data_IF_712752906458
#
_entry.id   IF_712752906458
#
_cell.length_a   1.000
_cell.length_b   1.000
_cell.length_c   1.000
_cell.angle_alpha   90.00
_cell.angle_beta   90.00
_cell.angle_gamma   90.00
#
_symmetry.space_group_name_H-M   'P 1'
#
loop_
_entity.id
_entity.type
_entity.pdbx_description
1 polymer ?
#
# COMPACT_ATOMS: atom_id res chain seq x y z
N UNK A 1 10.46 2.08 -27.32
CA UNK A 1 10.32 1.40 -28.62
C UNK A 1 9.43 0.17 -28.38
N UNK A 2 7.88 0.25 -28.31
CA UNK A 2 6.82 -0.50 -27.90
C UNK A 2 6.30 -1.91 -29.02
N UNK A 3 7.29 -1.86 -30.04
CA UNK A 3 7.31 -2.79 -31.09
C UNK A 3 7.58 -3.53 -31.34
N UNK A 4 8.93 -3.85 -30.51
CA UNK A 4 9.27 -5.42 -30.16
C UNK A 4 8.52 -6.34 -28.91
N UNK A 5 8.40 -5.75 -28.29
CA UNK A 5 7.16 -6.61 -27.12
C UNK A 5 5.94 -6.90 -27.60
N UNK A 6 5.40 -5.99 -28.83
CA UNK A 6 3.80 -6.42 -29.47
C UNK A 6 4.18 -7.25 -30.09
N UNK A 7 5.13 -7.54 -30.90
CA UNK A 7 5.67 -8.44 -32.16
C UNK A 7 5.83 -9.81 -31.37
N UNK A 8 6.75 -9.52 -30.20
CA UNK A 8 7.07 -11.16 -29.48
C UNK A 8 5.82 -11.82 -28.73
N UNK A 9 5.01 -10.66 -28.51
CA UNK A 9 3.71 -11.52 -27.35
C UNK A 9 2.32 -11.88 -28.64
N UNK A 10 2.67 -11.00 -29.76
CA UNK A 10 2.11 -12.15 -30.94
C UNK A 10 2.12 -13.60 -31.37
N UNK A 11 3.83 -13.95 -31.52
CA UNK A 11 3.98 -15.06 -31.76
C UNK A 11 3.65 -15.86 -30.53
N UNK A 12 3.66 -15.43 -28.96
CA UNK A 12 3.53 -16.41 -28.32
C UNK A 12 1.98 -16.77 -28.13
N UNK A 13 1.24 -15.38 -28.40
CA UNK A 13 0.26 -15.84 -28.59
C UNK A 13 -0.61 -17.08 -29.65
N UNK A 14 -0.01 -16.88 -30.42
CA UNK A 14 0.30 -17.91 -31.78
C UNK A 14 0.71 -19.30 -31.19
N UNK A 15 1.51 -19.46 -30.61
CA UNK A 15 2.37 -20.77 -30.11
C UNK A 15 0.96 -21.07 -28.98
N UNK A 16 0.73 -20.22 -28.03
CA UNK A 16 -0.91 -20.76 -27.31
C UNK A 16 -1.97 -21.23 -27.73
N UNK A 17 -1.94 -20.47 -28.90
CA UNK A 17 -3.43 -20.93 -29.49
C UNK A 17 -3.29 -22.16 -30.36
N UNK A 18 -2.18 -22.85 -31.00
CA UNK A 18 -1.92 -24.04 -31.43
C UNK A 18 -2.17 -24.97 -30.47
N UNK A 19 -1.01 -24.68 -29.20
CA UNK A 19 -1.56 -25.47 -27.69
C UNK A 19 -2.90 -25.55 -27.51
N UNK A 20 -4.07 -24.89 -27.63
CA UNK A 20 -5.10 -24.90 -27.06
C UNK A 20 -6.45 -25.71 -28.27
N UNK A 21 -5.90 -25.22 -29.24
CA UNK A 21 -6.69 -25.99 -30.37
C UNK A 21 -5.84 -27.23 -30.75
N UNK A 22 -5.00 -27.97 -29.86
CA UNK A 22 -4.28 -29.45 -30.38
C UNK A 22 -4.19 -29.39 -31.68
N UNK A 23 -3.67 -28.40 -32.71
CA UNK A 23 -3.36 -28.09 -33.62
C UNK A 23 -1.33 -29.11 -33.78
N UNK A 24 -1.59 -29.53 -35.00
CA UNK A 24 -0.40 -30.29 -35.54
C UNK A 24 0.83 -29.16 -35.24
N UNK A 25 1.96 -29.32 -34.86
CA UNK A 25 2.94 -28.95 -34.68
C UNK A 25 2.85 -27.76 -33.41
N UNK A 26 1.91 -28.22 -32.49
CA UNK A 26 1.50 -27.61 -31.03
C UNK A 26 2.79 -27.19 -29.98
N UNK A 27 3.51 -28.44 -29.86
CA UNK A 27 4.95 -28.33 -28.86
C UNK A 27 5.92 -27.27 -29.38
N UNK A 28 6.66 -27.63 -30.75
CA UNK A 28 7.39 -27.04 -31.49
C UNK A 28 7.03 -24.88 -31.67
N UNK A 29 5.71 -24.98 -31.77
CA UNK A 29 5.03 -23.90 -31.89
C UNK A 29 5.52 -22.93 -30.89
N UNK A 30 4.52 -23.79 -29.58
CA UNK A 30 4.64 -23.07 -28.00
C UNK A 30 6.17 -22.80 -27.42
N UNK A 31 6.58 -24.09 -28.16
CA UNK A 31 8.52 -23.61 -27.39
C UNK A 31 8.82 -22.21 -28.05
N UNK A 32 8.88 -22.21 -29.93
CA UNK A 32 9.34 -20.71 -30.46
C UNK A 32 8.79 -19.80 -29.61
N UNK A 33 7.06 -19.69 -29.25
CA UNK A 33 6.68 -18.32 -28.81
C UNK A 33 7.17 -18.51 -27.53
N UNK A 34 7.22 -19.01 -26.38
CA UNK A 34 7.74 -18.89 -25.10
C UNK A 34 9.76 -18.48 -24.85
N UNK A 35 10.41 -19.25 -26.23
CA UNK A 35 11.67 -19.01 -26.49
C UNK A 35 11.90 -17.07 -26.32
N UNK A 36 11.26 -16.89 -27.78
CA UNK A 36 10.88 -15.25 -28.04
C UNK A 36 10.55 -14.67 -26.86
N UNK A 37 9.63 -15.07 -26.11
CA UNK A 37 8.93 -13.99 -24.71
C UNK A 37 10.42 -14.24 -23.69
N UNK A 38 11.49 -15.40 -23.92
CA UNK A 38 12.64 -15.32 -22.42
C UNK A 38 13.70 -14.25 -23.52
N UNK A 39 13.70 -14.18 -24.67
CA UNK A 39 14.67 -12.82 -24.92
C UNK A 39 13.99 -11.75 -25.18
N UNK A 40 13.01 -11.77 -25.47
CA UNK A 40 12.54 -10.19 -24.98
C UNK A 40 12.35 -9.93 -23.32
N UNK A 41 12.04 -10.43 -22.96
CA UNK A 41 12.21 -10.33 -21.04
C UNK A 41 13.97 -10.31 -20.56
N UNK A 42 15.09 -11.34 -21.45
CA UNK A 42 16.15 -10.76 -20.92
C UNK A 42 16.93 -9.18 -21.43
N UNK A 43 16.31 -9.38 -22.91
CA UNK A 43 16.96 -8.01 -23.14
C UNK A 43 16.25 -7.00 -22.72
N UNK A 44 15.19 -6.99 -21.82
CA UNK A 44 14.08 -5.89 -21.52
C UNK A 44 14.85 -5.30 -20.42
N UNK A 45 15.69 -5.99 -19.69
CA UNK A 45 16.73 -5.88 -18.24
C UNK A 45 17.90 -5.21 -18.15
N UNK A 46 17.85 -4.91 -19.60
CA UNK A 46 19.09 -3.77 -20.40
C UNK A 46 18.49 -2.73 -20.83
N UNK A 47 16.97 -2.19 -20.59
CA UNK A 47 16.49 -1.01 -20.90
C UNK A 47 16.42 -0.14 -20.15
N UNK A 48 16.76 1.34 -20.15
CA UNK A 48 16.75 2.17 -18.95
C UNK A 48 15.21 2.58 -18.42
N UNK A 49 14.69 2.08 -16.66
CA UNK A 49 13.47 2.22 -16.39
C UNK A 49 12.99 3.40 -17.14
N UNK A 50 12.37 3.33 -17.38
CA UNK A 50 11.13 4.56 -17.82
C UNK A 50 10.73 5.67 -16.50
N UNK A 51 10.99 6.55 -16.32
CA UNK A 51 10.63 7.82 -15.08
C UNK A 51 9.02 7.59 -15.29
N UNK A 52 8.60 7.04 -14.20
CA UNK A 52 6.85 7.10 -13.98
C UNK A 52 6.75 8.39 -13.92
N UNK A 53 5.61 8.79 -14.81
CA UNK A 53 5.22 10.04 -15.09
C UNK A 53 4.59 10.62 -13.58
N UNK A 54 4.98 11.75 -12.86
CA UNK A 54 4.51 11.85 -11.83
C UNK A 54 3.41 12.65 -11.97
N UNK A 55 2.15 11.73 -11.51
CA UNK A 55 0.98 12.10 -11.36
C UNK A 55 0.26 12.98 -10.18
N UNK A 56 1.39 13.22 -9.71
CA UNK A 56 1.27 14.37 -8.35
C UNK A 56 1.31 15.94 -9.09
N UNK A 57 2.02 16.37 -10.30
CA UNK A 57 2.31 16.96 -10.65
C UNK A 57 0.77 18.09 -11.66
N UNK A 58 0.04 16.82 -11.67
CA UNK A 58 -1.43 17.06 -12.71
C UNK A 58 -2.53 17.04 -11.44
N UNK A 59 -2.61 16.16 -10.31
CA UNK A 59 -3.14 15.54 -9.19
C UNK A 59 -2.47 15.74 -8.00
N UNK A 60 -2.52 17.05 -7.56
CA UNK A 60 -1.73 17.37 -6.11
C UNK A 60 -1.87 16.35 -5.12
N UNK A 61 -3.65 16.07 -5.01
CA UNK A 61 -4.11 15.31 -4.42
C UNK A 61 -3.47 13.62 -3.93
N UNK A 62 -2.92 13.47 -5.34
CA UNK A 62 -1.88 12.12 -4.94
C UNK A 62 -0.50 12.08 -4.53
N UNK A 63 -0.15 13.45 -4.04
CA UNK A 63 1.17 13.84 -3.94
C UNK A 63 1.71 13.15 -2.54
N UNK A 64 2.60 12.44 -1.84
CA UNK A 64 3.02 11.85 -0.88
C UNK A 64 2.96 13.36 -0.29
N UNK A 65 2.42 13.42 0.84
CA UNK A 65 2.44 14.54 1.85
C UNK A 65 1.09 15.31 1.41
N UNK A 66 0.14 15.39 0.91
CA UNK A 66 -1.13 15.90 0.62
C UNK A 66 -1.81 15.95 1.90
N UNK A 67 -2.57 17.23 2.42
CA UNK A 67 -2.86 17.71 3.48
C UNK A 67 -4.37 17.89 2.80
N UNK A 68 -5.27 17.39 3.16
CA UNK A 68 -7.27 17.69 2.63
C UNK A 68 -7.42 18.83 3.13
N UNK A 69 -7.01 19.34 4.88
CA UNK A 69 -7.15 20.39 5.37
C UNK A 69 -6.64 21.54 4.90
N UNK A 70 -5.69 21.87 4.35
CA UNK A 70 -4.89 22.44 3.95
C UNK A 70 -5.01 23.09 2.72
N UNK A 71 -5.21 22.00 1.66
CA UNK A 71 -5.31 22.31 0.60
C UNK A 71 -3.82 22.34 -0.04
N UNK A 72 -2.75 22.14 0.60
CA UNK A 72 -1.23 22.67 -0.04
C UNK A 72 -0.45 21.29 0.07
N UNK A 73 0.21 20.82 -0.86
CA UNK A 73 1.12 19.65 -1.63
C UNK A 73 2.70 20.23 -0.78
N UNK A 74 3.34 20.82 0.05
CA UNK A 74 3.96 20.94 0.45
C UNK A 74 4.49 19.82 1.13
N UNK A 75 5.50 18.82 0.63
CA UNK A 75 6.47 18.19 1.30
C UNK A 75 6.47 19.11 2.22
N UNK A 76 6.31 18.66 3.78
CA UNK A 76 6.87 19.19 4.83
C UNK A 76 8.39 18.69 4.90
N UNK A 77 9.16 18.24 4.69
CA UNK A 77 10.64 17.87 4.66
C UNK A 77 10.68 17.31 5.97
N UNK A 78 10.51 16.35 6.01
CA UNK A 78 10.23 15.83 7.60
C UNK A 78 11.22 16.10 8.23
N UNK A 79 11.76 17.42 8.30
CA UNK A 79 12.98 17.50 9.80
C UNK A 79 12.41 16.73 10.81
N UNK A 80 13.23 16.13 11.60
CA UNK A 80 12.63 15.30 12.33
C UNK A 80 12.12 16.13 13.83
N UNK A 81 11.09 16.26 13.78
CA UNK A 81 10.47 16.50 14.65
C UNK A 81 10.60 15.53 16.20
N UNK A 82 11.07 16.37 17.19
CA UNK A 82 11.61 15.63 18.23
C UNK A 82 10.25 14.79 19.12
N UNK A 83 9.41 14.67 18.35
CA UNK A 83 7.91 14.54 19.30
C UNK A 83 7.33 13.21 18.51
N UNK A 84 7.44 11.93 19.15
CA UNK A 84 6.85 10.88 18.60
C UNK A 84 5.67 10.72 19.00
N UNK A 85 4.83 10.05 18.94
CA UNK A 85 3.68 9.74 18.86
C UNK A 85 2.45 10.91 19.79
N UNK A 86 3.26 11.43 21.09
CA UNK A 86 2.54 12.74 22.03
C UNK A 86 2.34 13.62 21.13
N UNK A 87 3.63 13.98 20.01
CA UNK A 87 3.31 15.19 18.92
C UNK A 87 1.73 15.40 18.46
N UNK A 88 1.45 14.05 17.93
CA UNK A 88 0.53 13.73 17.05
C UNK A 88 -0.85 14.16 18.03
N UNK A 89 -0.85 13.53 19.50
CA UNK A 89 -1.87 13.76 20.07
C UNK A 89 -2.36 14.96 20.63
N UNK A 90 -1.16 15.63 20.48
CA UNK A 90 -1.62 17.08 21.34
C UNK A 90 -1.61 18.17 20.08
N UNK A 91 -1.47 17.55 18.33
CA UNK A 91 -1.97 18.36 17.42
C UNK A 91 -3.49 18.02 17.20
N UNK A 92 -4.16 16.76 17.63
CA UNK A 92 -5.37 16.28 17.65
C UNK A 92 -6.33 16.70 18.46
N UNK A 93 -5.17 17.20 20.09
CA UNK A 93 -5.65 17.74 21.18
C UNK A 93 -5.77 19.26 20.96
N UNK A 94 -5.45 19.93 19.83
CA UNK A 94 -5.59 21.15 19.39
C UNK A 94 -6.34 21.63 18.57
N UNK A 95 -6.59 21.15 17.77
CA UNK A 95 -7.35 20.88 16.70
C UNK A 95 -9.45 20.59 16.88
N UNK A 96 -9.50 19.65 18.18
CA UNK A 96 -10.44 19.43 18.69
C UNK A 96 -10.85 20.70 19.61
N UNK A 97 -12.01 21.09 19.72
CA UNK A 97 -12.18 22.25 20.91
C UNK A 97 -12.06 21.43 22.07
N UNK A 98 -11.11 20.79 22.91
CA UNK A 98 -10.82 20.51 24.21
C UNK A 98 -11.16 20.91 25.06
N UNK A 99 -12.63 21.13 26.05
CA UNK A 99 -13.12 21.27 27.12
C UNK A 99 -12.74 20.77 28.52
N UNK A 100 -12.57 21.30 29.37
CA UNK A 100 -11.75 20.91 30.40
C UNK A 100 -12.66 19.80 30.90
N UNK A 101 -14.19 19.94 30.73
CA UNK A 101 -15.08 18.63 31.15
C UNK A 101 -14.74 17.56 30.11
N UNK A 102 -14.48 17.57 28.94
CA UNK A 102 -13.87 16.22 27.65
C UNK A 102 -13.40 15.60 28.42
N UNK A 103 -11.96 15.97 28.94
CA UNK A 103 -10.97 15.31 29.18
C UNK A 103 -11.49 14.59 30.71
N UNK A 104 -12.05 15.54 31.44
CA UNK A 104 -12.59 14.85 32.71
C UNK A 104 -13.70 13.57 32.55
N UNK A 105 -14.37 13.61 31.40
CA UNK A 105 -15.17 12.46 30.89
C UNK A 105 -14.29 11.40 30.43
N UNK A 106 -12.93 11.59 29.57
CA UNK A 106 -12.10 10.73 29.39
C UNK A 106 -11.31 10.00 30.25
N UNK A 107 -11.08 11.01 31.31
CA UNK A 107 -10.25 9.90 32.85
C UNK A 107 -11.49 8.63 33.15
N UNK A 108 -12.52 9.82 33.56
CA UNK A 108 -14.01 8.62 34.24
C UNK A 108 -13.74 7.48 33.20
N UNK A 109 -14.04 7.46 31.99
CA UNK A 109 -14.06 6.36 31.17
C UNK A 109 -13.06 5.21 30.89
N UNK A 110 -11.65 5.92 31.07
CA UNK A 110 -10.51 4.92 31.11
C UNK A 110 -10.14 4.41 32.53
N UNK A 111 -10.59 5.17 33.47
CA UNK A 111 -10.95 4.35 35.37
C UNK A 111 -11.67 3.81 34.88
N UNK A 112 -13.40 3.58 34.65
CA UNK A 112 -14.02 2.79 34.52
C UNK A 112 -13.39 1.32 33.38
N UNK A 113 -12.88 1.71 32.46
CA UNK A 113 -12.39 0.69 31.58
C UNK A 113 -11.30 0.01 32.30
N UNK A 114 -10.45 0.04 33.00
CA UNK A 114 -9.53 -0.32 33.86
C UNK A 114 -9.77 -1.01 35.17
N UNK A 115 -11.22 -0.55 35.73
CA UNK A 115 -11.98 -1.49 37.01
C UNK A 115 -12.15 -2.34 36.23
N UNK A 116 -13.36 -2.19 35.24
CA UNK A 116 -13.74 -3.72 34.36
C UNK A 116 -13.09 -4.49 34.09
N UNK A 117 -12.16 -4.55 33.54
CA UNK A 117 -10.64 -5.31 33.06
C UNK A 117 -9.78 -5.68 34.18
N UNK A 118 -9.91 -5.23 35.37
CA UNK A 118 -9.60 -5.66 36.63
C UNK A 118 -10.35 -6.85 37.28
N UNK A 119 -11.72 -6.38 37.35
CA UNK A 119 -12.58 -7.61 37.73
C UNK A 119 -12.90 -8.77 36.28
N UNK A 120 -12.55 -8.73 35.16
CA UNK A 120 -12.92 -9.58 34.28
C UNK A 120 -11.18 -10.53 34.49
N UNK A 121 -10.22 -10.06 35.10
CA UNK A 121 -8.84 -10.60 35.49
C UNK A 121 -9.07 -11.79 36.68
N UNK A 122 -9.85 -10.76 37.39
CA UNK A 122 -10.36 -11.84 38.91
C UNK A 122 -11.19 -12.57 38.22
N UNK A 123 -12.10 -12.50 37.66
CA UNK A 123 -12.97 -14.00 36.94
C UNK A 123 -11.93 -14.93 36.44
N UNK A 124 -11.10 -14.44 35.65
CA UNK A 124 -10.28 -15.16 34.75
C UNK A 124 -9.30 -16.17 36.15
N UNK A 125 -8.77 -15.38 36.61
CA UNK A 125 -8.03 -15.66 38.03
C UNK A 125 -9.19 -16.69 38.83
N UNK A 126 -10.35 -16.58 39.22
CA UNK A 126 -11.15 -17.34 39.75
C UNK A 126 -11.67 -18.89 39.27
N UNK A 127 -11.56 -18.42 37.42
CA UNK A 127 -12.08 -19.63 36.54
C UNK A 127 -10.75 -20.57 36.74
N UNK A 128 -9.24 -19.93 36.79
CA UNK A 128 -8.31 -20.75 36.58
C UNK A 128 -7.98 -21.72 38.17
N UNK A 129 -9.00 -21.51 39.17
CA UNK A 129 -8.69 -22.10 40.34
C UNK A 129 -9.83 -23.32 40.92
N UNK A 130 -10.67 -23.82 39.66
CA UNK A 130 -11.62 -24.96 39.80
C UNK A 130 -11.37 -25.54 38.30
#
# INVERSE_FOLDING_TARGET
MPKVYGIGAAVVIVGALFKIQHLPFAGPMLSVGLLTEALIFFLSAFQPHQAETDWALVYPELSEGYDPSTNDNRFREKTPAPNGLTGKLDDMLKNANVTPEALTNLGQGLNRLSATTAQLGQLGEATNVT
#
